data_IF_623641812528
#
_entry.id   IF_623641812528
#
_cell.length_a   1.000
_cell.length_b   1.000
_cell.length_c   1.000
_cell.angle_alpha   90.00
_cell.angle_beta   90.00
_cell.angle_gamma   90.00
#
_symmetry.space_group_name_H-M   'P 1'
#
loop_
_entity.id
_entity.type
_entity.pdbx_description
1 polymer ?
#
# COMPACT_ATOMS: atom_id res chain seq x y z
N UNK A 1 -0.26 45.37 0.49
CA UNK A 1 -1.12 44.60 0.95
C UNK A 1 -0.60 43.50 1.49
N UNK A 2 -0.56 42.84 2.76
CA UNK A 2 0.30 41.67 3.27
C UNK A 2 -0.57 40.10 3.38
N UNK A 3 -0.12 39.61 2.66
CA UNK A 3 -0.88 38.44 2.34
C UNK A 3 -0.40 37.59 3.58
N UNK A 4 -1.12 37.32 4.42
CA UNK A 4 -0.77 36.13 5.59
C UNK A 4 -1.11 35.14 4.95
N UNK A 5 0.13 34.16 4.60
CA UNK A 5 -0.04 32.63 4.60
C UNK A 5 -0.07 31.73 5.81
N UNK A 6 -1.27 31.47 5.76
CA UNK A 6 -1.67 30.35 6.92
C UNK A 6 -1.15 29.00 6.50
N UNK A 7 -0.21 28.07 7.53
CA UNK A 7 0.49 26.91 7.14
C UNK A 7 -0.78 26.34 7.13
N UNK A 8 -1.51 25.37 6.01
CA UNK A 8 -2.37 24.36 5.75
C UNK A 8 -1.45 23.27 6.93
N UNK A 9 -2.61 22.71 7.55
CA UNK A 9 -2.11 21.69 8.78
C UNK A 9 -1.78 20.31 7.72
N UNK A 10 -0.48 19.78 8.19
CA UNK A 10 -0.28 18.35 7.04
C UNK A 10 -1.32 17.65 7.08
N UNK A 11 -1.51 16.80 5.88
CA UNK A 11 -2.75 16.10 6.08
C UNK A 11 -2.06 14.73 7.21
N UNK A 12 -2.39 15.09 7.97
CA UNK A 12 -2.39 13.64 8.87
C UNK A 12 -2.88 12.07 7.89
N UNK A 13 -1.82 11.62 7.40
CA UNK A 13 -2.12 10.13 7.03
C UNK A 13 -1.87 9.11 7.94
N UNK A 14 -2.60 7.82 8.22
CA UNK A 14 -2.54 6.63 8.86
C UNK A 14 -2.77 5.55 8.13
N UNK A 15 -1.62 4.80 8.37
CA UNK A 15 -1.52 3.05 7.88
C UNK A 15 -2.13 2.46 8.39
N UNK A 16 -2.75 1.19 8.08
CA UNK A 16 -3.18 -0.06 8.75
C UNK A 16 -2.55 -1.40 7.63
N UNK A 17 -2.06 -2.39 7.99
CA UNK A 17 -1.38 -3.44 6.78
C UNK A 17 -1.73 -4.63 7.31
N UNK A 18 -2.54 -5.47 6.69
CA UNK A 18 -3.16 -6.54 6.82
C UNK A 18 -2.97 -7.42 5.94
N UNK A 19 -2.96 -9.38 6.12
CA UNK A 19 -3.13 -9.85 5.01
C UNK A 19 -4.63 -9.98 4.55
N UNK A 20 -4.62 -10.22 2.97
CA UNK A 20 -5.91 -10.17 2.61
C UNK A 20 -6.31 -11.16 1.31
N UNK A 21 -7.48 -12.13 1.24
CA UNK A 21 -7.26 -12.63 0.45
C UNK A 21 -8.44 -11.96 -1.17
N UNK A 22 -7.68 -11.56 -1.96
CA UNK A 22 -8.83 -10.62 -3.32
C UNK A 22 -8.56 -12.14 -4.42
N UNK A 23 -9.60 -12.03 -5.23
CA UNK A 23 -10.05 -12.67 -5.97
C UNK A 23 -9.16 -11.65 -7.41
N UNK A 24 -8.33 -12.09 -8.24
CA UNK A 24 -7.58 -12.25 -9.15
C UNK A 24 -7.57 -12.73 -10.52
N UNK A 25 -8.00 -12.68 -11.92
CA UNK A 25 -8.17 -13.83 -12.88
C UNK A 25 -9.02 -14.92 -12.51
N UNK A 26 -9.68 -14.49 -11.15
CA UNK A 26 -11.05 -15.91 -11.24
C UNK A 26 -10.02 -16.89 -10.12
N UNK A 27 -9.23 -16.33 -9.36
CA UNK A 27 -8.45 -17.09 -8.47
C UNK A 27 -8.25 -16.65 -6.96
N UNK A 28 -8.72 -16.80 -6.15
CA UNK A 28 -8.21 -16.60 -4.81
C UNK A 28 -6.49 -16.04 -4.60
N UNK A 29 -6.13 -14.95 -4.28
CA UNK A 29 -4.48 -14.67 -3.84
C UNK A 29 -4.47 -13.76 -2.48
N UNK A 30 -3.58 -14.39 -1.62
CA UNK A 30 -3.26 -14.12 -0.63
C UNK A 30 -2.14 -12.94 -0.23
N UNK A 31 -2.17 -11.20 -0.05
CA UNK A 31 -1.87 -10.57 -0.40
C UNK A 31 -1.90 -9.82 1.02
N UNK A 32 -0.61 -8.64 1.01
CA UNK A 32 -0.38 -7.76 1.90
C UNK A 32 -1.61 -6.59 1.27
N UNK A 33 -2.54 -5.88 1.73
CA UNK A 33 -3.01 -4.98 1.77
C UNK A 33 -2.28 -3.88 3.13
N UNK A 34 -2.44 -2.37 1.97
CA UNK A 34 -1.59 -1.25 3.03
C UNK A 34 -3.09 -0.46 2.66
N UNK A 35 -3.71 -0.18 3.92
CA UNK A 35 -4.76 0.96 3.84
C UNK A 35 -4.05 2.02 4.37
N UNK A 36 -3.95 3.08 3.30
CA UNK A 36 -3.45 4.61 4.01
C UNK A 36 -4.94 5.37 3.48
N UNK A 37 -5.36 5.84 5.03
CA UNK A 37 -6.38 6.55 5.46
C UNK A 37 -5.86 7.90 5.11
N UNK A 38 -6.53 9.14 4.43
CA UNK A 38 -6.12 10.48 4.33
C UNK A 38 -7.09 11.40 4.18
N UNK A 39 -7.15 12.49 4.05
CA UNK A 39 -8.18 13.75 3.85
C UNK A 39 -8.93 13.45 2.28
N UNK A 40 -8.59 13.50 1.12
CA UNK A 40 -8.79 12.67 -0.14
C UNK A 40 -7.15 12.22 -1.09
N UNK A 41 -7.87 11.12 -1.84
CA UNK A 41 -7.22 10.52 -2.76
C UNK A 41 -8.02 10.35 -4.31
N UNK A 42 -7.92 11.18 -5.23
CA UNK A 42 -8.44 11.41 -6.22
C UNK A 42 -8.00 9.92 -7.41
N UNK A 43 -9.31 9.51 -7.89
CA UNK A 43 -9.72 8.58 -9.50
C UNK A 43 -8.85 9.52 -9.96
N UNK A 44 -7.18 9.58 -10.77
CA UNK A 44 -7.44 10.00 -11.63
C UNK A 44 -6.46 9.21 -12.66
N UNK A 45 -5.97 9.57 -13.93
CA UNK A 45 -4.79 9.19 -14.65
C UNK A 45 -3.61 10.32 -14.02
N UNK A 46 -2.32 10.39 -13.72
CA UNK A 46 -1.62 9.04 -13.62
C UNK A 46 -2.12 8.25 -12.61
N UNK A 47 -1.90 7.01 -12.67
CA UNK A 47 -2.22 6.12 -11.64
C UNK A 47 -1.51 5.88 -10.27
N UNK A 48 -2.39 5.88 -9.17
CA UNK A 48 -1.42 5.85 -7.80
C UNK A 48 -0.94 4.58 -7.73
N UNK A 49 -0.19 4.98 -6.64
CA UNK A 49 0.93 4.14 -6.18
C UNK A 49 0.85 3.83 -4.61
N UNK A 50 1.55 2.93 -3.94
CA UNK A 50 1.78 2.71 -2.82
C UNK A 50 3.37 2.10 -2.90
N UNK A 51 4.47 2.71 -1.71
CA UNK A 51 5.99 1.64 -2.03
C UNK A 51 6.39 1.64 -0.30
N UNK A 52 6.89 0.88 -0.03
CA UNK A 52 7.78 0.87 1.08
C UNK A 52 9.32 1.19 0.78
N UNK A 53 9.44 2.87 1.36
CA UNK A 53 10.67 3.06 1.40
C UNK A 53 11.72 2.36 2.13
N UNK A 54 12.96 1.72 1.83
CA UNK A 54 13.31 0.98 2.61
C UNK A 54 14.54 2.11 3.09
N UNK A 55 15.41 2.39 1.76
CA UNK A 55 16.72 3.29 1.93
C UNK A 55 16.04 4.44 0.86
N UNK A 56 17.60 5.16 0.94
CA UNK A 56 17.36 6.25 -0.52
C UNK A 56 17.30 5.79 -1.50
N UNK A 57 17.67 4.40 -1.85
CA UNK A 57 17.74 4.04 -3.18
C UNK A 57 16.77 2.49 -3.76
N UNK A 58 16.32 1.58 -2.32
CA UNK A 58 15.21 0.97 -2.33
C UNK A 58 13.72 1.12 -2.15
N UNK A 59 13.32 1.09 -3.42
CA UNK A 59 11.83 0.93 -2.97
C UNK A 59 11.11 -0.32 -3.45
N UNK A 60 9.78 -1.03 -2.60
CA UNK A 60 9.20 -2.09 -2.95
C UNK A 60 7.66 -1.73 -2.80
N UNK A 61 7.58 -2.13 -4.67
CA UNK A 61 6.40 -0.94 -4.70
C UNK A 61 5.30 -1.89 -4.76
N UNK A 62 4.13 -1.72 -4.85
CA UNK A 62 3.08 -2.07 -5.26
C UNK A 62 2.49 -3.55 -6.64
N UNK A 63 1.73 -3.87 -5.92
CA UNK A 63 1.59 -4.77 -7.55
C UNK A 63 0.65 -3.44 -8.11
N UNK A 64 -0.96 -3.45 -7.30
CA UNK A 64 -1.37 -2.41 -7.46
C UNK A 64 -2.48 -1.58 -6.46
N UNK A 65 -2.55 -0.63 -7.11
CA UNK A 65 -3.96 0.13 -5.89
C UNK A 65 -5.53 0.34 -6.22
N UNK A 66 -5.87 0.93 -5.83
CA UNK A 66 -7.48 0.96 -5.43
C UNK A 66 -7.50 2.43 -4.59
N UNK A 67 -8.26 3.53 -5.11
CA UNK A 67 -8.73 4.43 -4.34
C UNK A 67 -10.26 4.13 -3.73
N UNK A 68 -10.70 4.20 -2.60
CA UNK A 68 -11.92 3.91 -1.85
C UNK A 68 -12.95 4.71 -2.77
N UNK A 69 -14.24 4.27 -2.40
CA UNK A 69 -15.51 4.82 -3.39
C UNK A 69 -15.42 5.85 -2.60
N UNK A 70 -15.25 6.98 -1.69
CA UNK A 70 -15.32 7.81 -0.42
C UNK A 70 -13.97 8.83 -0.88
N UNK A 71 -13.53 8.20 -1.43
CA UNK A 71 -11.60 9.21 -1.74
C UNK A 71 -11.48 9.26 -0.39
N UNK A 72 -11.75 8.83 0.51
CA UNK A 72 -10.97 8.82 1.77
C UNK A 72 -9.48 7.80 2.30
N UNK A 73 -9.51 6.70 1.36
CA UNK A 73 -8.45 5.58 1.53
C UNK A 73 -8.14 5.23 0.08
N UNK A 74 -6.42 4.90 0.49
CA UNK A 74 -5.89 4.49 -0.79
C UNK A 74 -5.05 3.23 -0.16
N UNK A 75 -5.93 2.08 -1.07
CA UNK A 75 -5.53 0.87 -1.07
C UNK A 75 -4.51 0.45 -2.04
N UNK A 76 -3.03 0.14 -1.39
CA UNK A 76 -1.94 -1.02 -1.93
C UNK A 76 -2.32 -2.25 -1.68
N UNK A 77 -1.82 -2.67 -2.55
CA UNK A 77 -1.42 -4.24 -2.17
C UNK A 77 -0.40 -4.89 -2.91
N UNK A 78 0.05 -5.48 -1.84
CA UNK A 78 1.46 -6.11 -1.64
C UNK A 78 1.45 -7.62 -2.02
N UNK A 79 2.71 -7.97 -2.51
CA UNK A 79 3.34 -9.32 -2.04
C UNK A 79 3.47 -10.25 -0.94
N UNK A 80 3.61 -10.94 0.20
CA UNK A 80 3.33 -11.13 0.87
C UNK A 80 4.70 -11.23 1.82
N UNK A 81 5.77 -10.99 0.89
CA UNK A 81 7.09 -11.31 1.07
C UNK A 81 7.93 -9.59 1.20
N UNK A 82 6.86 -8.60 1.88
CA UNK A 82 7.52 -7.24 2.52
C UNK A 82 8.67 -6.85 3.02
N UNK A 83 9.56 -5.91 2.80
CA UNK A 83 10.80 -5.63 3.89
C UNK A 83 10.22 -5.46 5.43
N UNK A 84 11.00 -5.93 5.84
CA UNK A 84 10.63 -6.00 7.46
C UNK A 84 10.56 -4.64 8.21
N UNK A 85 11.19 -3.36 7.71
CA UNK A 85 10.84 -1.99 8.04
C UNK A 85 10.83 -0.98 6.93
N UNK A 86 10.66 0.30 7.27
CA UNK A 86 10.74 1.17 6.15
C UNK A 86 9.47 2.34 6.46
N UNK A 87 9.47 3.43 5.27
CA UNK A 87 8.57 4.46 5.54
C UNK A 87 7.59 4.34 4.03
N UNK A 88 6.37 4.28 4.44
CA UNK A 88 5.58 4.09 3.74
C UNK A 88 5.36 5.79 2.68
N UNK A 89 5.10 5.26 1.62
CA UNK A 89 5.31 6.76 0.63
C UNK A 89 3.95 6.57 -0.23
N UNK A 90 3.33 7.07 -0.71
CA UNK A 90 2.56 7.28 -1.92
C UNK A 90 2.15 8.54 -2.81
N UNK A 91 2.10 7.99 -4.06
CA UNK A 91 2.03 8.99 -5.13
C UNK A 91 1.28 8.82 -6.12
N UNK A 92 1.58 9.13 -7.76
CA UNK A 92 1.04 9.14 -8.73
C UNK A 92 1.98 9.20 -9.54
N UNK A 93 1.65 8.34 -10.68
CA UNK A 93 2.93 8.03 -11.79
C UNK A 93 3.94 8.17 -11.20
N UNK A 94 4.81 9.22 -11.38
CA UNK A 94 6.16 9.19 -11.07
C UNK A 94 6.52 10.24 -9.88
N UNK A 95 5.71 11.14 -9.33
CA UNK A 95 5.14 11.95 -8.41
C UNK A 95 4.86 11.17 -6.88
N UNK A 96 5.90 11.32 -6.21
CA UNK A 96 5.79 11.39 -4.90
C UNK A 96 4.76 12.28 -4.41
N UNK A 97 3.67 12.07 -3.29
CA UNK A 97 2.83 12.95 -3.23
C UNK A 97 2.53 12.93 -1.45
N UNK A 98 3.15 11.65 -0.82
CA UNK A 98 2.67 11.91 0.36
C UNK A 98 3.75 10.61 0.89
N UNK A 99 3.96 10.85 2.13
CA UNK A 99 4.25 9.89 3.55
C UNK A 99 3.68 9.25 4.67
N UNK A 100 2.92 8.44 4.94
CA UNK A 100 3.24 7.80 6.09
C UNK A 100 3.50 8.70 7.54
N UNK A 101 3.38 9.32 8.43
CA UNK A 101 4.20 9.25 9.72
C UNK A 101 4.89 8.57 10.39
N UNK A 102 5.72 7.50 10.82
CA UNK A 102 6.33 6.73 11.11
C UNK A 102 7.29 5.47 10.56
N UNK A 103 7.97 5.12 11.42
CA UNK A 103 8.55 3.60 10.50
C UNK A 103 7.48 2.52 10.07
N UNK A 104 7.07 2.03 9.41
CA UNK A 104 6.86 0.91 9.21
C UNK A 104 6.83 -0.55 9.75
N UNK A 105 6.58 -1.31 10.22
CA UNK A 105 7.18 -2.32 10.71
C UNK A 105 6.10 -3.57 10.21
N UNK A 106 7.12 -4.75 9.50
CA UNK A 106 6.43 -5.72 9.47
C UNK A 106 5.40 -6.86 10.46
N UNK A 107 5.77 -6.63 11.47
CA UNK A 107 5.29 -6.68 12.61
C UNK A 107 4.02 -6.69 12.93
N UNK A 108 3.64 -5.26 12.29
CA UNK A 108 2.35 -4.62 12.59
C UNK A 108 1.47 -5.34 11.79
N UNK A 109 1.70 -5.91 10.77
CA UNK A 109 0.76 -6.56 9.96
C UNK A 109 -0.22 -7.40 10.21
N UNK A 110 -1.50 -7.39 10.89
CA UNK A 110 -2.05 -8.43 10.95
C UNK A 110 -2.17 -9.63 10.22
N UNK A 111 -1.97 -10.93 10.17
CA UNK A 111 -2.05 -11.81 9.98
C UNK A 111 -2.92 -12.44 9.82
N UNK A 112 -3.57 -13.55 8.60
CA UNK A 112 -4.53 -14.49 8.83
C UNK A 112 -4.47 -15.64 9.48
N UNK A 113 -4.99 -16.45 9.93
CA UNK A 113 -4.85 -17.78 10.48
C UNK A 113 -4.76 -18.85 9.14
N UNK A 114 -3.38 -19.07 8.85
CA UNK A 114 -3.21 -20.05 7.54
C UNK A 114 -3.47 -21.43 7.88
N UNK A 115 -3.49 -21.73 8.73
CA UNK A 115 -4.29 -23.51 8.91
C UNK A 115 -5.81 -23.20 8.71
N UNK A 116 -6.52 -21.96 8.43
CA UNK A 116 -8.16 -21.95 8.15
C UNK A 116 -7.94 -21.40 6.52
N UNK A 117 -7.04 -21.01 5.81
CA UNK A 117 -7.08 -20.61 4.71
C UNK A 117 -7.65 -22.17 3.67
N UNK A 118 -8.19 -22.11 2.51
CA UNK A 118 -8.80 -22.36 1.45
C UNK A 118 -7.57 -23.25 1.08
N UNK A 119 -6.93 -24.24 0.23
CA UNK A 119 -5.80 -24.92 -0.19
C UNK A 119 -5.36 -24.49 -1.36
N UNK A 120 -6.86 -24.06 -2.29
CA UNK A 120 -6.54 -23.64 -3.70
C UNK A 120 -5.79 -21.55 -3.28
N UNK A 121 -6.16 -20.98 -2.29
CA UNK A 121 -5.32 -19.71 -2.33
C UNK A 121 -3.79 -19.55 -3.05
N UNK A 122 -3.97 -19.04 -3.30
CA UNK A 122 -2.56 -18.10 -4.21
C UNK A 122 -1.41 -17.84 -3.27
N UNK A 123 -0.37 -18.36 -2.82
CA UNK A 123 0.89 -17.07 -2.68
C UNK A 123 1.32 -16.58 -3.49
N UNK A 124 1.16 -14.94 -3.12
CA UNK A 124 1.77 -14.28 -3.70
C UNK A 124 2.97 -13.76 -3.26
N UNK A 125 3.77 -14.31 -3.28
CA UNK A 125 5.76 -14.10 -2.62
C UNK A 125 6.53 -13.84 -4.13
N UNK A 126 7.79 -13.99 -4.09
CA UNK A 126 8.69 -13.57 -4.91
C UNK A 126 8.87 -14.79 -6.17
N UNK A 127 8.96 -15.85 -5.73
CA UNK A 127 8.59 -17.41 -6.92
C UNK A 127 7.97 -17.01 -7.18
N UNK A 128 6.14 -16.93 -6.56
CA UNK A 128 5.17 -16.44 -7.85
C UNK A 128 5.18 -15.06 -8.96
N UNK A 129 6.12 -14.31 -8.56
CA UNK A 129 6.21 -13.11 -9.58
C UNK A 129 7.50 -13.10 -10.27
N UNK A 130 8.51 -14.48 -9.98
CA UNK A 130 9.35 -14.99 -10.67
C UNK A 130 9.08 -15.69 -12.43
N UNK A 131 7.66 -16.68 -11.71
CA UNK A 131 7.10 -17.42 -12.69
C UNK A 131 6.05 -16.65 -13.50
N UNK A 132 5.60 -15.14 -13.52
CA UNK A 132 4.72 -14.67 -14.06
C UNK A 132 5.38 -13.54 -15.28
N UNK A 133 6.59 -13.44 -15.07
CA UNK A 133 7.26 -12.42 -15.96
C UNK A 133 8.12 -13.76 -17.49
#
# INVERSE_FOLDING_TARGET
>A
MNIKYRMRKLPEYKVQAREVVRVLDNQPHLLVRMEISGEYFPHRAPHPFVMIKVNEKEYFKDLFTEVSPDNQKLLGYLPINIPSKGVIVFGYGDEIWGAVPGEFDKESVTRLDKKRLPKEIVIVDDDFLRRKK
#
